data_IF_046039434996
#
_entry.id   IF_046039434996
#
_cell.length_a   1.000
_cell.length_b   1.000
_cell.length_c   1.000
_cell.angle_alpha   90.00
_cell.angle_beta   90.00
_cell.angle_gamma   90.00
#
_symmetry.space_group_name_H-M   'P 1'
#
loop_
_entity.id
_entity.type
_entity.pdbx_description
1 polymer ?
#
# COMPACT_ATOMS: atom_id res chain seq x y z
N UNK A 1 27.95 -17.46 69.65
CA UNK A 1 27.46 -18.58 69.04
C UNK A 1 27.23 -17.89 67.71
N UNK A 2 28.62 -17.54 66.64
CA UNK A 2 28.80 -16.77 65.10
C UNK A 2 27.49 -18.07 64.47
N UNK A 3 26.40 -17.41 63.82
CA UNK A 3 26.15 -17.91 62.55
C UNK A 3 26.60 -17.32 61.41
N UNK A 4 27.49 -17.95 60.66
CA UNK A 4 27.66 -17.58 59.33
C UNK A 4 26.34 -16.95 57.98
N UNK A 5 26.67 -15.69 57.58
CA UNK A 5 26.32 -15.43 56.39
C UNK A 5 27.06 -15.75 55.14
N UNK A 6 26.23 -16.93 54.84
CA UNK A 6 26.81 -17.47 53.10
C UNK A 6 26.54 -16.25 52.06
N UNK A 7 27.34 -15.85 51.49
CA UNK A 7 26.87 -14.88 50.24
C UNK A 7 25.85 -15.71 49.22
N UNK A 8 25.27 -15.31 48.82
CA UNK A 8 24.78 -15.83 47.76
C UNK A 8 24.81 -15.67 46.28
N UNK A 9 25.41 -16.55 45.57
CA UNK A 9 26.10 -16.20 44.46
C UNK A 9 24.94 -15.39 43.28
N UNK A 10 25.97 -14.55 42.44
CA UNK A 10 25.75 -13.47 41.99
C UNK A 10 24.97 -14.16 41.02
N UNK A 11 23.53 -13.86 40.31
CA UNK A 11 22.98 -14.42 39.00
C UNK A 11 23.39 -13.27 38.40
N UNK A 12 24.40 -13.59 37.66
CA UNK A 12 24.73 -12.72 36.28
C UNK A 12 23.69 -12.98 35.59
N UNK A 13 22.45 -12.39 35.38
CA UNK A 13 21.71 -12.69 34.38
C UNK A 13 22.35 -12.27 33.37
N UNK A 14 22.32 -13.46 32.33
CA UNK A 14 22.89 -13.75 31.27
C UNK A 14 21.83 -12.70 30.24
N UNK A 15 22.46 -11.58 29.08
CA UNK A 15 21.92 -11.20 28.42
C UNK A 15 21.42 -12.00 27.49
N UNK A 16 20.46 -12.88 27.41
CA UNK A 16 20.29 -13.81 26.61
C UNK A 16 20.30 -13.13 25.13
N UNK A 17 21.00 -12.95 24.34
CA UNK A 17 20.74 -13.18 22.94
C UNK A 17 19.87 -13.94 22.39
N UNK A 18 18.51 -13.35 21.81
CA UNK A 18 17.65 -13.72 21.61
C UNK A 18 18.28 -14.33 19.99
N UNK A 19 19.16 -15.40 19.76
CA UNK A 19 19.41 -15.91 19.03
C UNK A 19 17.87 -16.23 17.62
N UNK A 20 18.18 -15.49 17.11
CA UNK A 20 17.73 -15.47 15.77
C UNK A 20 17.14 -17.34 15.44
N UNK A 21 15.83 -17.25 15.42
CA UNK A 21 15.68 -18.67 14.74
C UNK A 21 16.21 -19.00 13.68
N UNK A 22 16.44 -17.94 12.94
CA UNK A 22 16.64 -17.97 11.25
C UNK A 22 17.96 -17.76 10.75
N UNK A 23 19.25 -18.64 9.82
CA UNK A 23 20.76 -17.99 9.46
C UNK A 23 19.86 -16.73 9.34
N UNK A 24 20.88 -15.50 9.14
CA UNK A 24 21.04 -14.19 8.98
C UNK A 24 20.52 -14.18 6.92
N UNK A 25 21.41 -15.37 6.72
CA UNK A 25 21.13 -15.43 4.75
C UNK A 25 19.75 -15.71 4.82
N UNK A 26 19.22 -16.13 5.69
CA UNK A 26 17.77 -17.05 5.14
C UNK A 26 16.66 -15.54 5.29
N UNK A 27 17.03 -14.71 6.47
CA UNK A 27 16.53 -13.67 7.19
C UNK A 27 16.19 -12.34 5.96
N UNK A 28 17.59 -12.51 5.42
CA UNK A 28 17.50 -11.36 4.12
C UNK A 28 17.00 -11.63 2.59
N UNK A 29 16.98 -13.00 3.00
CA UNK A 29 16.64 -14.41 1.19
C UNK A 29 15.03 -13.77 1.38
N UNK A 30 14.54 -13.79 2.61
CA UNK A 30 12.86 -13.89 2.95
C UNK A 30 12.35 -12.05 2.44
N UNK A 31 12.98 -11.42 3.23
CA UNK A 31 12.52 -10.02 2.82
C UNK A 31 12.77 -9.37 1.35
N UNK A 32 13.50 -9.93 0.90
CA UNK A 32 14.19 -10.10 -1.08
C UNK A 32 12.65 -10.78 -1.54
N UNK A 33 12.18 -11.64 -1.03
CA UNK A 33 11.40 -12.71 -1.86
C UNK A 33 9.99 -11.61 -1.12
N UNK A 34 9.94 -11.59 0.04
CA UNK A 34 8.49 -10.46 0.09
C UNK A 34 8.33 -9.24 -0.44
N UNK A 35 9.26 -8.72 -0.74
CA UNK A 35 9.97 -7.54 -1.58
C UNK A 35 9.16 -7.98 -2.61
N UNK A 36 9.86 -8.65 -3.75
CA UNK A 36 9.84 -8.93 -4.79
C UNK A 36 7.83 -9.25 -4.92
N UNK A 37 7.54 -10.42 -3.95
CA UNK A 37 5.97 -10.61 -4.03
C UNK A 37 4.75 -9.21 -3.89
N UNK A 38 5.42 -8.45 -3.05
CA UNK A 38 4.65 -7.59 -2.82
C UNK A 38 4.57 -6.60 -3.89
N UNK A 39 5.49 -6.64 -4.36
CA UNK A 39 5.95 -5.95 -5.83
C UNK A 39 4.59 -6.29 -7.02
N UNK A 40 5.25 -7.48 -7.08
CA UNK A 40 4.55 -8.25 -8.15
C UNK A 40 2.54 -7.97 -7.77
N UNK A 41 2.49 -8.34 -6.74
CA UNK A 41 0.97 -7.83 -6.46
C UNK A 41 0.29 -6.43 -7.05
N UNK A 42 1.29 -5.46 -6.50
CA UNK A 42 0.98 -3.85 -6.67
C UNK A 42 1.05 -4.15 -8.31
N UNK A 43 1.91 -4.39 -9.06
CA UNK A 43 2.26 -4.91 -10.59
C UNK A 43 1.10 -5.14 -10.83
N UNK A 44 0.66 -5.95 -10.86
CA UNK A 44 -0.80 -6.35 -11.14
C UNK A 44 -2.06 -5.50 -10.95
N UNK A 45 -2.04 -5.49 -10.04
CA UNK A 45 -3.03 -4.47 -9.29
C UNK A 45 -3.25 -2.88 -9.90
N UNK A 46 -2.00 -2.24 -10.32
CA UNK A 46 -1.83 -0.88 -10.61
C UNK A 46 -1.86 -1.27 -12.15
N UNK A 47 -1.46 -2.34 -13.18
CA UNK A 47 -1.85 -2.52 -14.18
C UNK A 47 -2.53 -2.09 -14.94
N UNK A 48 -4.07 -2.86 -14.76
CA UNK A 48 -5.46 -2.89 -14.98
C UNK A 48 -5.59 -0.82 -15.50
N UNK A 49 -4.62 0.07 -14.15
CA UNK A 49 -5.32 1.48 -14.47
C UNK A 49 -4.89 2.43 -15.26
N UNK A 50 -3.33 1.82 -15.59
CA UNK A 50 -2.65 2.37 -16.49
C UNK A 50 -2.97 1.84 -18.43
N UNK A 51 -3.26 0.82 -18.44
CA UNK A 51 -4.25 -0.26 -19.41
C UNK A 51 -5.10 0.76 -20.26
N UNK A 52 -5.97 1.33 -18.76
CA UNK A 52 -6.93 1.87 -19.28
C UNK A 52 -7.94 2.52 -20.24
N UNK A 53 -6.71 3.59 -21.30
CA UNK A 53 -6.72 4.13 -22.41
C UNK A 53 -6.90 3.07 -23.34
N UNK A 54 -6.35 1.75 -23.59
CA UNK A 54 -5.66 0.99 -24.47
C UNK A 54 -7.42 -0.07 -24.33
N UNK A 55 -7.68 -0.52 -23.58
CA UNK A 55 -8.95 -1.47 -23.07
C UNK A 55 -10.38 -0.08 -23.54
N UNK A 56 -10.03 0.38 -23.08
CA UNK A 56 -11.62 1.40 -22.77
C UNK A 56 -12.52 1.69 -24.14
N UNK A 57 -11.65 2.16 -25.15
CA UNK A 57 -12.07 2.70 -26.43
C UNK A 57 -12.74 0.68 -26.92
N UNK A 58 -11.54 -0.30 -27.02
CA UNK A 58 -12.38 -1.58 -27.70
C UNK A 58 -13.78 -1.93 -26.74
N UNK A 59 -13.49 -1.95 -25.61
CA UNK A 59 -15.26 -1.91 -24.65
C UNK A 59 -16.19 -0.91 -24.73
N UNK A 60 -15.51 0.08 -25.20
CA UNK A 60 -16.42 1.37 -25.47
C UNK A 60 -16.76 1.89 -23.82
N UNK A 61 -16.20 2.14 -23.49
CA UNK A 61 -16.26 2.55 -21.91
C UNK A 61 -16.32 3.63 -21.79
N UNK A 62 -17.10 4.30 -20.91
CA UNK A 62 -17.24 5.72 -20.51
C UNK A 62 -16.44 6.10 -18.85
N UNK A 63 -16.46 7.20 -18.78
CA UNK A 63 -15.58 7.44 -17.11
C UNK A 63 -15.82 6.91 -15.92
N UNK A 64 -17.34 6.77 -15.89
CA UNK A 64 -17.94 5.87 -14.92
C UNK A 64 -17.68 4.61 -14.72
N UNK A 65 -17.78 3.94 -16.28
CA UNK A 65 -17.35 2.23 -15.97
C UNK A 65 -15.70 2.01 -15.67
N UNK A 66 -14.71 2.85 -15.78
CA UNK A 66 -13.60 2.76 -15.45
C UNK A 66 -13.38 3.14 -14.05
N UNK A 67 -13.90 3.74 -13.86
CA UNK A 67 -14.09 4.64 -12.36
C UNK A 67 -14.54 2.98 -11.06
N UNK A 68 -15.60 2.09 -11.82
CA UNK A 68 -16.50 1.61 -11.22
C UNK A 68 -15.63 -0.10 -11.00
N UNK A 69 -14.75 -0.25 -12.23
CA UNK A 69 -13.51 -1.25 -12.03
C UNK A 69 -12.70 -0.84 -11.40
N UNK A 70 -12.07 -0.14 -11.11
CA UNK A 70 -10.97 0.02 -10.18
C UNK A 70 -11.47 0.04 -8.65
N UNK A 71 -13.40 0.84 -8.52
CA UNK A 71 -13.88 0.58 -7.20
C UNK A 71 -14.28 -1.18 -6.86
N UNK A 72 -14.31 -1.74 -7.70
CA UNK A 72 -14.42 -3.07 -7.93
C UNK A 72 -13.64 -3.95 -7.03
N UNK A 73 -12.25 -3.50 -7.34
CA UNK A 73 -11.21 -4.56 -7.00
C UNK A 73 -11.07 -4.21 -6.03
N UNK A 74 -10.89 -2.67 -6.09
CA UNK A 74 -10.85 -2.47 -3.93
C UNK A 74 -11.30 -2.95 -3.12
N UNK A 75 -13.17 -2.51 -2.91
CA UNK A 75 -14.06 -3.48 -2.29
C UNK A 75 -13.22 -4.41 -2.00
N UNK A 76 -13.31 -5.74 -3.29
CA UNK A 76 -13.21 -6.89 -3.02
C UNK A 76 -12.01 -7.40 -2.31
N UNK A 77 -10.67 -6.34 -2.33
CA UNK A 77 -9.41 -6.56 -2.10
C UNK A 77 -9.56 -6.16 -0.22
N UNK A 78 -10.26 -5.47 0.20
CA UNK A 78 -10.54 -4.90 1.17
C UNK A 78 -11.41 -5.98 2.29
N UNK A 79 -12.45 -6.79 1.79
CA UNK A 79 -13.33 -7.99 2.17
C UNK A 79 -12.82 -8.91 2.20
N UNK A 80 -11.71 -9.57 1.20
CA UNK A 80 -11.11 -10.42 1.47
C UNK A 80 -9.72 -10.73 2.80
N UNK A 81 -8.76 -9.25 2.10
CA UNK A 81 -8.27 -9.04 2.84
C UNK A 81 -8.31 -9.78 4.74
N UNK A 82 -9.81 -8.81 4.70
CA UNK A 82 -10.26 -9.09 6.68
C UNK A 82 -10.75 -10.68 6.97
N UNK A 83 -11.33 -11.48 5.89
CA UNK A 83 -11.12 -12.88 5.77
C UNK A 83 -10.31 -13.84 6.05
N UNK A 84 -9.26 -13.79 4.54
CA UNK A 84 -8.40 -14.51 4.51
C UNK A 84 -7.11 -14.10 5.54
N UNK A 85 -7.25 -13.49 5.95
CA UNK A 85 -5.88 -12.79 7.01
C UNK A 85 -6.55 -13.41 7.96
N UNK A 86 -7.80 -13.64 9.14
CA UNK A 86 -7.74 -14.37 10.21
C UNK A 86 -7.84 -16.39 9.54
N UNK A 87 -8.10 -16.26 8.09
CA UNK A 87 -8.42 -17.77 7.54
C UNK A 87 -6.88 -18.45 8.21
N UNK A 88 -5.63 -17.39 7.31
CA UNK A 88 -3.65 -17.29 7.73
C UNK A 88 -3.86 -17.56 9.05
N UNK A 89 -4.39 -16.87 9.85
CA UNK A 89 -3.93 -17.25 11.46
C UNK A 89 -4.33 -18.64 11.97
N UNK A 90 -5.70 -19.62 11.64
CA UNK A 90 -5.93 -20.69 11.51
C UNK A 90 -5.12 -21.65 10.76
N UNK A 91 -4.86 -21.51 9.53
CA UNK A 91 -4.32 -22.77 8.98
C UNK A 91 -2.75 -22.77 7.88
N UNK A 92 -2.13 -21.44 9.12
CA UNK A 92 -0.95 -20.80 8.41
C UNK A 92 -0.64 -19.83 6.99
N UNK A 93 0.78 -19.00 7.08
CA UNK A 93 0.67 -18.23 6.46
C UNK A 93 1.00 -18.65 5.18
N UNK A 94 1.25 -19.57 4.88
CA UNK A 94 2.25 -20.24 3.43
C UNK A 94 1.14 -20.93 2.78
N UNK A 95 0.26 -21.62 2.92
CA UNK A 95 -0.92 -22.77 2.83
C UNK A 95 -2.29 -21.26 2.05
N UNK A 96 -2.01 -20.26 2.84
CA UNK A 96 -2.90 -19.13 1.97
C UNK A 96 -2.32 -17.85 0.93
N UNK A 97 -0.75 -17.77 1.09
CA UNK A 97 -0.26 -16.80 0.60
C UNK A 97 0.13 -17.39 -1.15
N UNK A 98 0.80 -18.47 -1.11
CA UNK A 98 1.13 -19.49 -2.35
C UNK A 98 -0.15 -19.54 -2.87
N UNK A 99 -1.21 -20.04 -2.81
CA UNK A 99 -2.49 -20.12 -3.72
C UNK A 99 -3.31 -18.66 -4.13
N UNK A 100 -3.13 -17.93 -3.19
CA UNK A 100 -3.20 -16.44 -3.54
C UNK A 100 -2.18 -15.90 -4.71
N UNK A 101 -1.19 -16.09 -5.02
CA UNK A 101 -0.48 -15.21 -5.72
C UNK A 101 -0.30 -16.38 -6.85
N UNK A 102 -0.74 -17.65 -6.75
CA UNK A 102 -1.05 -18.20 -8.42
C UNK A 102 -2.51 -17.55 -9.04
N UNK A 103 -3.47 -17.81 -7.80
CA UNK A 103 -4.61 -17.29 -8.58
C UNK A 103 -4.61 -16.06 -9.13
N UNK A 104 -4.21 -14.96 -8.44
CA UNK A 104 -4.01 -13.31 -9.16
C UNK A 104 -3.25 -13.40 -10.30
N UNK A 105 -2.15 -14.38 -10.21
CA UNK A 105 -1.35 -14.55 -11.61
C UNK A 105 -2.27 -14.99 -12.68
N UNK A 106 -3.16 -16.43 -12.29
CA UNK A 106 -4.08 -16.68 -13.74
C UNK A 106 -5.02 -15.48 -14.15
N UNK A 107 -5.50 -15.36 -12.74
CA UNK A 107 -6.61 -13.95 -13.27
C UNK A 107 -6.26 -12.83 -14.20
N UNK A 108 -4.32 -12.27 -13.61
CA UNK A 108 -4.13 -11.43 -14.22
C UNK A 108 -4.37 -12.08 -16.31
N UNK A 109 -3.98 -13.18 -16.45
CA UNK A 109 -3.80 -13.70 -17.74
C UNK A 109 -5.35 -14.39 -18.42
N UNK A 110 -6.31 -14.44 -17.57
CA UNK A 110 -7.50 -13.97 -17.53
C UNK A 110 -8.24 -13.21 -17.85
N UNK A 111 -7.58 -11.80 -17.51
CA UNK A 111 -7.85 -10.36 -18.07
C UNK A 111 -7.29 -10.32 -19.08
N UNK A 112 -6.89 -10.79 -19.93
CA UNK A 112 -5.76 -10.75 -21.45
C UNK A 112 -6.66 -11.22 -22.38
N UNK A 113 -7.75 -12.20 -21.68
CA UNK A 113 -8.44 -13.17 -22.58
C UNK A 113 -10.04 -12.67 -22.45
N UNK A 114 -10.46 -11.76 -21.68
CA UNK A 114 -11.82 -11.06 -22.11
C UNK A 114 -12.37 -10.37 -22.83
N UNK A 115 -13.36 -10.50 -23.16
CA UNK A 115 -13.98 -9.74 -24.51
C UNK A 115 -15.56 -8.69 -24.38
N UNK A 116 -15.85 -8.77 -22.98
CA UNK A 116 -16.53 -8.09 -22.65
C UNK A 116 -16.30 -7.11 -21.43
N UNK A 117 -16.74 -5.99 -21.15
CA UNK A 117 -17.07 -5.09 -20.27
C UNK A 117 -17.10 -6.78 -18.57
N UNK A 118 -18.13 -7.01 -18.83
CA UNK A 118 -18.49 -7.75 -18.17
C UNK A 118 -17.93 -9.08 -17.15
N UNK A 119 -17.30 -9.44 -18.02
CA UNK A 119 -15.93 -10.58 -17.87
C UNK A 119 -15.03 -9.44 -17.58
N UNK A 120 -14.54 -9.03 -17.76
CA UNK A 120 -13.04 -8.14 -16.98
C UNK A 120 -14.07 -7.53 -15.43
N UNK A 121 -15.14 -6.52 -15.55
CA UNK A 121 -15.46 -6.41 -14.41
C UNK A 121 -15.65 -7.80 -12.82
N UNK A 122 -15.87 -9.10 -13.52
CA UNK A 122 -15.52 -10.37 -12.55
C UNK A 122 -14.59 -10.50 -12.25
N UNK A 123 -13.50 -10.77 -13.55
CA UNK A 123 -12.31 -11.10 -13.58
C UNK A 123 -11.63 -10.04 -12.23
N UNK A 124 -11.85 -8.74 -12.48
CA UNK A 124 -11.34 -7.54 -11.52
C UNK A 124 -11.96 -8.02 -10.11
N UNK A 125 -12.81 -7.98 -9.55
CA UNK A 125 -13.73 -9.02 -8.60
C UNK A 125 -12.44 -9.99 -8.25
N UNK A 126 -12.62 -11.13 -8.93
CA UNK A 126 -11.78 -12.11 -8.22
C UNK A 126 -10.49 -11.92 -7.74
N UNK A 127 -9.95 -11.33 -8.97
CA UNK A 127 -8.70 -10.78 -8.77
C UNK A 127 -8.47 -9.75 -6.94
N UNK A 128 -8.98 -8.72 -6.84
CA UNK A 128 -9.36 -8.33 -5.57
C UNK A 128 -9.34 -9.27 -4.21
N UNK A 129 -9.97 -10.78 -4.66
CA UNK A 129 -10.54 -11.54 -3.64
C UNK A 129 -8.84 -12.35 -3.54
N UNK A 130 -8.22 -12.87 -4.44
CA UNK A 130 -7.07 -12.93 -5.07
C UNK A 130 -5.97 -12.07 -3.95
N UNK A 131 -5.94 -10.87 -4.54
CA UNK A 131 -4.59 -10.30 -3.47
C UNK A 131 -4.96 -9.86 -2.55
N UNK A 132 -5.98 -9.89 -1.65
CA UNK A 132 -6.53 -8.97 -0.23
C UNK A 132 -6.06 -9.68 0.81
N UNK A 133 -5.58 -11.01 0.60
CA UNK A 133 -5.23 -11.84 2.01
C UNK A 133 -3.42 -11.63 1.99
N UNK A 134 -2.88 -11.01 0.93
CA UNK A 134 -1.45 -10.63 0.48
C UNK A 134 -0.77 -9.84 1.40
N UNK A 135 -1.61 -8.84 1.85
CA UNK A 135 -0.81 -8.01 2.78
C UNK A 135 -0.73 -8.06 4.19
N UNK A 136 -2.14 -8.88 4.29
CA UNK A 136 -1.81 -9.42 5.90
C UNK A 136 -0.86 -10.57 5.75
N UNK A 137 -1.21 -11.21 5.13
CA UNK A 137 -0.29 -12.67 5.37
C UNK A 137 1.19 -12.22 5.45
N UNK A 138 1.89 -11.30 4.19
CA UNK A 138 3.06 -10.94 4.09
C UNK A 138 3.68 -10.06 5.42
N UNK A 139 2.60 -9.09 5.91
CA UNK A 139 3.26 -8.61 7.55
C UNK A 139 3.51 -9.51 8.59
N UNK A 140 2.70 -10.41 8.20
CA UNK A 140 2.98 -11.05 9.80
C UNK A 140 4.17 -12.40 9.23
N UNK A 141 4.16 -12.56 8.54
CA UNK A 141 5.58 -13.37 7.98
C UNK A 141 6.73 -12.45 8.31
N UNK A 142 6.76 -11.49 8.14
CA UNK A 142 7.76 -10.09 8.74
C UNK A 142 7.72 -10.18 10.22
N UNK A 143 6.54 -10.60 10.20
CA UNK A 143 6.62 -10.02 12.31
C UNK A 143 6.90 -11.36 13.14
N UNK A 144 6.79 -12.23 12.23
CA UNK A 144 7.24 -13.66 12.86
C UNK A 144 8.72 -14.35 12.69
N UNK A 145 9.19 -13.53 11.80
CA UNK A 145 10.72 -13.84 11.04
C UNK A 145 11.86 -12.88 11.51
N UNK A 146 11.18 -11.63 12.05
CA UNK A 146 12.19 -10.70 11.87
C UNK A 146 12.36 -10.52 13.05
N UNK A 147 13.99 -9.87 13.52
CA UNK A 147 13.80 -9.78 15.12
C UNK A 147 13.24 -8.15 15.61
N UNK A 148 13.04 -8.05 16.83
CA UNK A 148 11.85 -7.31 17.03
C UNK A 148 12.80 -5.84 16.90
N UNK A 149 14.07 -5.42 16.89
CA UNK A 149 14.64 -4.48 16.61
C UNK A 149 14.54 -4.13 15.21
N UNK A 150 14.23 -4.89 14.30
CA UNK A 150 14.68 -4.42 12.79
C UNK A 150 12.94 -4.38 12.24
N UNK A 151 11.92 -5.08 12.87
CA UNK A 151 10.47 -5.48 12.22
C UNK A 151 10.08 -4.02 11.37
N UNK A 152 10.27 -2.97 12.07
CA UNK A 152 10.15 -1.65 11.47
C UNK A 152 10.57 -1.37 9.85
N UNK A 153 11.73 -1.64 10.12
CA UNK A 153 12.53 -1.50 8.72
C UNK A 153 12.33 -1.95 7.88
N UNK A 154 12.33 -3.55 8.07
CA UNK A 154 11.81 -4.73 6.91
C UNK A 154 10.49 -4.73 6.68
N UNK A 155 9.42 -4.28 7.21
CA UNK A 155 8.24 -3.79 6.83
C UNK A 155 8.30 -2.73 5.57
N UNK A 156 8.61 -1.70 5.98
CA UNK A 156 9.30 -0.58 5.66
C UNK A 156 9.95 -0.64 4.30
N UNK A 157 10.86 -2.04 3.87
CA UNK A 157 11.52 -2.05 2.78
C UNK A 157 10.65 -2.97 1.85
N UNK A 158 9.76 -4.20 2.32
CA UNK A 158 8.84 -4.69 1.79
C UNK A 158 7.52 -3.45 1.28
N UNK A 159 7.05 -2.82 1.83
CA UNK A 159 6.30 -2.05 1.62
C UNK A 159 6.37 -1.08 0.55
N UNK A 160 7.63 -0.57 0.28
CA UNK A 160 8.39 0.22 -0.76
C UNK A 160 8.88 -0.33 -2.35
N UNK A 161 8.42 -1.35 -2.43
CA UNK A 161 8.07 -2.44 -3.07
C UNK A 161 6.86 -1.83 -4.36
N UNK A 162 5.92 -1.30 -3.56
CA UNK A 162 5.02 -1.15 -3.73
C UNK A 162 4.94 0.02 -4.79
N UNK A 163 6.04 0.72 -3.98
CA UNK A 163 6.42 2.29 -5.47
C UNK A 163 7.28 1.79 -6.32
N UNK A 164 8.08 1.14 -6.23
CA UNK A 164 9.17 1.00 -7.16
C UNK A 164 8.65 0.07 -8.03
N UNK A 165 8.22 -1.15 -7.76
CA UNK A 165 7.37 -2.06 -8.48
C UNK A 165 5.70 -1.71 -9.42
N UNK A 166 4.96 -1.15 -8.54
CA UNK A 166 3.72 -0.95 -8.70
C UNK A 166 3.64 0.58 -9.36
N UNK A 167 3.78 1.41 -8.99
CA UNK A 167 4.16 2.87 -9.62
C UNK A 167 5.11 3.26 -10.37
N UNK A 168 6.31 2.31 -9.99
CA UNK A 168 7.15 3.11 -11.14
C UNK A 168 7.17 1.81 -12.71
N UNK A 169 7.78 0.74 -11.85
CA UNK A 169 7.84 -0.37 -13.03
C UNK A 169 6.81 -0.54 -13.93
N UNK A 170 5.46 -0.88 -12.97
CA UNK A 170 4.43 -1.18 -13.68
C UNK A 170 3.69 -0.31 -15.37
N UNK A 171 3.56 1.26 -14.80
CA UNK A 171 3.05 1.91 -16.10
C UNK A 171 4.35 2.20 -17.42
N UNK A 172 5.15 1.77 -16.86
CA UNK A 172 6.34 1.98 -18.17
C UNK A 172 5.99 0.61 -18.71
N UNK A 173 6.43 -0.64 -18.28
CA UNK A 173 6.02 -1.64 -18.28
C UNK A 173 5.09 -2.27 -19.65
N UNK A 174 3.71 -1.71 -18.80
CA UNK A 174 2.44 -2.03 -19.25
C UNK A 174 1.98 -1.32 -20.81
N UNK A 175 2.23 -0.46 -20.23
CA UNK A 175 2.11 0.71 -21.64
C UNK A 175 2.90 1.07 -22.78
N UNK A 176 4.26 0.25 -22.78
CA UNK A 176 4.88 0.04 -23.55
C UNK A 176 4.93 -1.42 -23.92
N UNK A 177 4.51 -2.43 -23.46
CA UNK A 177 4.32 -3.47 -24.18
C UNK A 177 2.41 -3.39 -24.98
N UNK A 178 2.12 -2.92 -24.31
CA UNK A 178 0.62 -2.56 -24.96
C UNK A 178 0.43 -1.47 -26.03
N UNK A 179 1.19 -0.84 -26.28
CA UNK A 179 1.70 -0.36 -27.72
C UNK A 179 2.14 -0.75 -28.42
N UNK A 180 2.92 -1.79 -28.14
CA UNK A 180 3.84 -2.60 -29.41
C UNK A 180 2.65 -3.99 -29.62
N UNK A 181 2.50 -4.65 -28.72
CA UNK A 181 1.61 -6.32 -28.58
C UNK A 181 0.24 -5.89 -28.22
N UNK A 182 -0.52 -4.66 -28.38
CA UNK A 182 -1.69 -4.96 -27.61
C UNK A 182 -1.92 -5.11 -25.80
N UNK A 183 -2.82 -4.61 -25.59
CA UNK A 183 -3.24 -4.88 -24.17
C UNK A 183 -3.35 -5.62 -23.54
N UNK A 184 -4.00 -7.07 -24.42
CA UNK A 184 -3.92 -7.99 -23.63
C UNK A 184 -2.70 -9.08 -23.41
N UNK A 185 -1.62 -8.54 -23.94
CA UNK A 185 -0.36 -9.01 -23.79
C UNK A 185 0.22 -7.94 -22.79
N UNK A 186 -0.27 -7.21 -22.40
CA UNK A 186 0.54 -6.44 -21.26
C UNK A 186 0.02 -7.01 -19.33
N UNK A 187 -1.43 -7.85 -20.11
CA UNK A 187 -1.71 -8.74 -18.42
C UNK A 187 -1.20 -10.10 -18.82
N UNK A 188 -0.75 -10.96 -19.99
CA UNK A 188 0.00 -11.79 -19.88
C UNK A 188 1.45 -11.56 -19.13
N UNK A 189 2.17 -10.64 -19.37
CA UNK A 189 3.12 -10.15 -19.27
C UNK A 189 3.40 -9.70 -17.72
N UNK A 190 2.46 -9.26 -16.98
CA UNK A 190 1.98 -8.47 -15.91
C UNK A 190 1.80 -9.84 -14.80
N UNK A 191 1.60 -10.90 -15.16
CA UNK A 191 0.95 -12.08 -14.97
C UNK A 191 2.44 -12.99 -14.60
N UNK A 192 3.32 -13.00 -14.87
CA UNK A 192 4.68 -13.78 -14.96
C UNK A 192 5.13 -13.53 -14.27
N UNK A 193 5.76 -12.61 -13.50
CA UNK A 193 6.22 -12.41 -12.33
C UNK A 193 5.54 -12.98 -11.31
N UNK A 194 4.05 -12.86 -10.83
CA UNK A 194 3.43 -13.70 -10.22
C UNK A 194 3.64 -15.31 -10.24
N UNK A 195 3.69 -15.49 -11.05
CA UNK A 195 3.94 -17.91 -11.12
C UNK A 195 5.36 -17.55 -10.79
N UNK A 196 5.82 -16.84 -11.15
CA UNK A 196 7.70 -17.26 -10.76
C UNK A 196 7.88 -16.48 -9.32
N UNK A 197 7.28 -16.19 -8.66
CA UNK A 197 7.50 -15.70 -7.26
C UNK A 197 6.27 -16.69 -6.20
N UNK A 198 5.22 -17.13 -6.64
CA UNK A 198 4.34 -18.52 -6.39
C UNK A 198 5.01 -19.48 -5.93
N UNK A 199 6.17 -19.91 -7.54
CA UNK A 199 6.74 -21.01 -7.11
C UNK A 199 8.41 -20.76 -6.39
N UNK A 200 8.37 -19.78 -6.07
CA UNK A 200 9.63 -19.07 -5.42
C UNK A 200 9.02 -19.61 -3.53
N UNK A 201 8.06 -18.83 -3.16
CA UNK A 201 7.43 -18.91 -2.71
C UNK A 201 7.12 -20.59 -2.01
N UNK A 202 6.58 -21.22 -2.37
CA UNK A 202 6.34 -22.38 -2.63
C UNK A 202 7.88 -23.14 -2.62
N UNK A 203 8.46 -22.90 -2.80
CA UNK A 203 10.08 -23.67 -2.78
C UNK A 203 10.82 -23.33 -1.86
N UNK A 204 10.59 -21.74 -1.37
CA UNK A 204 12.01 -21.66 -0.33
C UNK A 204 10.99 -20.91 0.57
N UNK A 205 10.27 -20.40 1.14
CA UNK A 205 9.41 -20.17 2.15
C UNK A 205 8.85 -21.00 3.39
N UNK A 206 9.54 -20.90 4.46
CA UNK A 206 9.19 -21.78 5.57
C UNK A 206 7.99 -21.32 5.92
N UNK A 207 6.84 -21.95 6.74
CA UNK A 207 5.79 -21.93 7.79
C UNK A 207 6.35 -21.51 8.97
N UNK A 208 6.00 -19.97 9.00
CA UNK A 208 7.06 -19.89 10.58
C UNK A 208 6.20 -20.40 12.07
N UNK A 209 7.10 -20.81 12.88
CA UNK A 209 6.71 -21.82 13.69
C UNK A 209 5.89 -21.07 14.71
N UNK A 210 5.15 -19.74 14.69
CA UNK A 210 4.43 -18.96 15.54
C UNK A 210 2.92 -19.66 15.41
N UNK A 211 2.29 -20.28 14.48
CA UNK A 211 1.25 -20.39 14.26
C UNK A 211 0.16 -20.63 15.39
N UNK A 212 0.43 -21.49 16.19
CA UNK A 212 -0.17 -21.99 17.24
C UNK A 212 -0.06 -21.17 18.82
N UNK A 213 0.78 -20.43 18.92
CA UNK A 213 1.02 -19.20 20.27
C UNK A 213 0.21 -18.46 20.47
N UNK A 214 -0.06 -18.15 19.02
CA UNK A 214 -1.09 -16.61 19.17
C UNK A 214 -1.93 -16.30 18.91
N UNK A 215 -3.02 -17.44 18.44
CA UNK A 215 -3.94 -17.57 18.69
C UNK A 215 -4.70 -17.56 19.33
N UNK A 216 -3.94 -18.74 20.57
CA UNK A 216 -4.23 -18.28 21.97
C UNK A 216 -4.56 -17.01 22.87
N UNK A 217 -3.55 -16.02 22.70
CA UNK A 217 -4.04 -14.56 22.93
C UNK A 217 -4.68 -13.87 22.18
N UNK A 218 -4.99 -13.81 21.25
CA UNK A 218 -5.96 -13.02 19.97
C UNK A 218 -7.92 -13.00 20.25
N UNK A 219 -8.12 -14.65 21.39
CA UNK A 219 -8.71 -15.37 21.39
C UNK A 219 -9.97 -14.42 22.33
N UNK A 220 -9.16 -13.27 23.06
CA UNK A 220 -10.05 -12.57 24.67
C UNK A 220 -10.28 -11.30 24.27
N UNK A 221 -9.74 -10.70 23.54
CA UNK A 221 -10.16 -9.39 23.11
C UNK A 221 -11.53 -9.08 22.73
N UNK A 222 -12.55 -8.71 23.67
CA UNK A 222 -14.58 -8.28 23.17
C UNK A 222 -14.07 -7.37 21.85
N UNK A 223 -14.91 -7.59 21.30
CA UNK A 223 -15.71 -6.50 20.14
C UNK A 223 -15.65 -4.99 20.37
N UNK A 224 -15.96 -4.78 22.63
CA UNK A 224 -16.06 -3.34 22.49
C UNK A 224 -14.58 -2.75 22.64
N UNK A 225 -13.25 -3.60 22.76
CA UNK A 225 -11.65 -3.34 22.69
C UNK A 225 -11.85 -2.98 21.59
N UNK A 226 -11.91 -3.19 20.46
CA UNK A 226 -11.91 -2.66 19.34
C UNK A 226 -12.07 -0.94 18.67
N UNK A 227 -13.27 -0.56 19.40
CA UNK A 227 -14.45 0.53 19.74
C UNK A 227 -13.55 1.07 20.32
N UNK A 228 -12.87 0.71 21.61
CA UNK A 228 -12.05 1.65 22.75
C UNK A 228 -10.76 2.60 21.92
N UNK A 229 -10.57 1.98 20.67
CA UNK A 229 -9.44 2.22 20.03
C UNK A 229 -10.28 3.82 19.04
N UNK A 230 -11.19 3.99 19.15
CA UNK A 230 -11.81 5.36 18.42
C UNK A 230 -12.16 6.27 19.50
N UNK A 231 -11.77 6.26 20.75
CA UNK A 231 -11.57 7.08 21.82
C UNK A 231 -10.62 8.28 21.31
N UNK A 232 -9.90 7.86 20.91
CA UNK A 232 -8.52 8.67 20.56
C UNK A 232 -8.64 9.26 19.27
N UNK A 233 -8.03 11.11 19.27
CA UNK A 233 -8.60 12.14 18.73
C UNK A 233 -7.76 11.74 17.34
N UNK A 234 -6.52 11.28 17.33
CA UNK A 234 -5.65 10.94 16.46
C UNK A 234 -5.78 9.96 15.49
N UNK A 235 -6.52 8.95 16.03
CA UNK A 235 -7.13 8.03 15.20
C UNK A 235 -8.22 8.24 14.68
N UNK A 236 -9.29 8.72 14.80
CA UNK A 236 -10.33 9.36 13.51
C UNK A 236 -9.48 9.69 12.64
N UNK A 237 -8.33 10.76 13.20
CA UNK A 237 -7.92 11.95 12.37
C UNK A 237 -7.05 11.15 11.30
N UNK A 238 -6.23 9.60 11.82
CA UNK A 238 -5.80 8.71 11.45
C UNK A 238 -6.47 8.49 10.36
N UNK A 239 -7.42 7.47 10.30
CA UNK A 239 -8.80 7.43 9.34
C UNK A 239 -9.37 8.16 7.60
N UNK A 240 -9.64 9.46 8.75
CA UNK A 240 -9.61 10.88 7.59
C UNK A 240 -8.61 11.07 6.84
N UNK A 241 -7.45 11.28 7.17
CA UNK A 241 -6.47 11.19 6.56
C UNK A 241 -5.85 10.18 5.94
N UNK A 242 -6.24 8.74 5.87
CA UNK A 242 -6.03 7.84 5.07
C UNK A 242 -7.42 7.66 3.89
N UNK A 243 -7.96 7.99 3.98
CA UNK A 243 -9.18 8.24 3.42
C UNK A 243 -8.62 9.36 1.95
N UNK A 244 -8.40 10.17 2.71
CA UNK A 244 -7.88 11.57 1.46
C UNK A 244 -6.55 11.31 1.43
N UNK A 245 -5.63 10.15 1.52
CA UNK A 245 -4.65 9.79 0.70
C UNK A 245 -5.05 8.99 0.04
N UNK A 246 -5.51 8.06 -0.15
CA UNK A 246 -6.17 6.83 -0.80
C UNK A 246 -7.06 7.46 -2.22
N UNK A 247 -7.81 8.70 -1.52
CA UNK A 247 -8.52 9.43 -2.39
C UNK A 247 -7.74 9.72 -3.66
N UNK A 248 -6.49 10.19 -3.29
CA UNK A 248 -5.35 11.13 -4.12
C UNK A 248 -4.64 9.97 -5.31
N UNK A 249 -4.47 8.93 -4.54
CA UNK A 249 -3.65 7.62 -4.89
C UNK A 249 -4.91 7.18 -6.03
N UNK A 250 -5.80 6.95 -5.54
CA UNK A 250 -6.60 6.15 -6.49
C UNK A 250 -7.10 7.12 -7.95
N UNK A 251 -7.41 8.02 -7.55
CA UNK A 251 -7.88 9.06 -8.01
C UNK A 251 -6.91 9.67 -9.30
N UNK A 252 -5.76 9.70 -9.13
CA UNK A 252 -4.76 10.15 -9.82
C UNK A 252 -4.23 8.57 -10.26
N UNK A 253 -4.28 7.78 -10.04
CA UNK A 253 -4.05 6.55 -10.98
C UNK A 253 -4.86 5.99 -11.82
N UNK A 254 -6.00 6.01 -11.55
CA UNK A 254 -7.06 5.77 -12.77
C UNK A 254 -6.98 6.21 -13.99
N UNK A 255 -7.12 7.92 -13.29
CA UNK A 255 -7.82 8.69 -14.63
C UNK A 255 -6.93 9.59 -14.62
N UNK A 256 -5.59 9.54 -14.25
CA UNK A 256 -4.08 10.46 -15.27
C UNK A 256 -3.57 10.24 -16.47
N UNK A 257 -3.89 8.68 -16.64
CA UNK A 257 -3.61 7.92 -17.77
C UNK A 257 -4.56 8.41 -19.20
N UNK A 258 -5.75 8.30 -18.50
CA UNK A 258 -7.07 8.70 -19.69
C UNK A 258 -6.81 10.46 -19.73
N UNK A 259 -6.79 11.16 -18.50
CA UNK A 259 -6.48 12.46 -18.88
C UNK A 259 -5.09 13.20 -19.67
N UNK A 260 -4.07 12.06 -19.49
CA UNK A 260 -2.49 12.46 -20.51
C UNK A 260 -3.48 11.86 -21.87
N UNK A 261 -3.93 11.04 -22.18
CA UNK A 261 -4.17 10.07 -23.33
C UNK A 261 -5.63 11.22 -24.38
N UNK A 262 -6.54 11.42 -23.61
CA UNK A 262 -7.56 11.79 -23.96
C UNK A 262 -7.68 14.10 -24.21
N UNK A 263 -6.76 14.50 -22.90
CA UNK A 263 -7.28 15.53 -22.72
C UNK A 263 -5.54 16.50 -23.26
N UNK A 264 -4.20 15.58 -23.14
CA UNK A 264 -2.87 16.41 -23.34
C UNK A 264 -2.68 16.00 -24.82
N UNK A 265 -3.09 15.03 -24.85
CA UNK A 265 -3.30 14.09 -26.63
C UNK A 265 -1.81 13.27 -26.68
N UNK A 266 -0.93 12.84 -25.62
CA UNK A 266 0.27 12.29 -25.30
C UNK A 266 -0.28 10.99 -25.45
N UNK A 267 0.88 10.37 -26.20
CA UNK A 267 0.67 8.62 -26.20
C UNK A 267 0.43 8.04 -24.86
N UNK A 268 0.04 6.63 -24.85
CA UNK A 268 -0.17 6.33 -23.05
C UNK A 268 1.67 5.82 -23.09
N UNK A 269 1.95 5.31 -23.94
CA UNK A 269 3.56 5.49 -23.39
C UNK A 269 4.13 6.53 -22.81
N UNK A 270 4.10 7.69 -23.09
CA UNK A 270 4.71 8.77 -22.41
C UNK A 270 3.60 9.24 -20.96
N UNK A 271 2.69 8.79 -20.91
CA UNK A 271 1.61 8.52 -19.96
C UNK A 271 2.49 7.70 -19.02
N UNK A 272 2.86 6.36 -19.34
CA UNK A 272 3.87 5.49 -18.36
C UNK A 272 5.14 6.05 -17.86
N UNK A 273 5.78 6.10 -18.65
CA UNK A 273 6.80 7.10 -18.12
C UNK A 273 6.68 8.21 -17.38
N UNK A 274 5.93 9.02 -17.61
CA UNK A 274 5.67 10.49 -16.83
C UNK A 274 5.12 9.86 -15.19
N UNK A 275 4.19 9.03 -15.24
CA UNK A 275 3.77 8.36 -13.79
C UNK A 275 4.61 7.48 -13.18
N UNK A 276 5.43 6.71 -14.23
CA UNK A 276 6.25 6.24 -13.58
C UNK A 276 7.93 6.57 -13.10
N UNK A 277 8.11 8.00 -13.35
CA UNK A 277 8.55 8.89 -12.73
C UNK A 277 8.42 9.48 -11.28
N UNK A 278 6.72 9.63 -10.84
CA UNK A 278 6.10 9.86 -9.65
C UNK A 278 6.68 8.40 -8.99
N UNK A 279 6.60 7.25 -9.33
CA UNK A 279 6.81 6.19 -9.20
C UNK A 279 8.20 6.37 -8.39
N UNK A 280 9.07 6.29 -9.08
CA UNK A 280 10.58 6.36 -8.82
C UNK A 280 10.95 7.30 -7.60
N UNK A 281 10.31 8.68 -7.92
CA UNK A 281 10.31 9.61 -7.03
C UNK A 281 9.80 8.90 -5.58
N UNK A 282 8.34 8.42 -5.41
CA UNK A 282 7.69 7.83 -4.33
C UNK A 282 8.47 7.07 -3.86
N UNK A 283 9.13 6.24 -4.38
CA UNK A 283 10.20 5.15 -3.39
C UNK A 283 11.40 6.32 -3.18
N UNK A 284 11.54 6.86 -3.94
CA UNK A 284 13.14 7.55 -3.39
C UNK A 284 12.99 8.27 -2.05
N UNK A 285 11.37 8.90 -2.11
CA UNK A 285 11.21 9.68 -0.38
C UNK A 285 10.09 8.82 0.22
N UNK A 286 10.49 7.84 0.06
CA UNK A 286 9.98 6.64 1.14
C UNK A 286 10.51 6.55 2.63
N UNK A 287 12.35 6.82 1.94
CA UNK A 287 13.24 6.44 2.91
C UNK A 287 13.96 7.88 3.67
N UNK A 288 13.23 8.83 2.64
CA UNK A 288 13.84 10.24 3.34
C UNK A 288 12.88 11.23 4.03
N UNK A 289 11.76 10.89 4.09
CA UNK A 289 10.57 11.63 4.93
C UNK A 289 10.11 11.21 6.25
N UNK A 290 10.34 9.66 6.10
CA UNK A 290 9.94 8.90 7.46
C UNK A 290 10.82 8.96 8.08
N UNK A 291 12.13 9.41 8.11
CA UNK A 291 13.23 9.65 8.43
C UNK A 291 13.36 10.89 9.39
N UNK A 292 13.45 12.19 7.98
CA UNK A 292 12.98 13.17 8.61
C UNK A 292 12.34 13.27 9.81
N UNK A 293 10.83 13.00 9.64
CA UNK A 293 9.44 12.87 10.89
C UNK A 293 10.04 12.64 11.97
N UNK A 294 11.10 11.93 12.11
CA UNK A 294 11.84 11.31 13.68
C UNK A 294 12.35 12.52 13.90
N UNK A 295 12.79 13.35 13.09
CA UNK A 295 13.75 14.25 13.79
C UNK A 295 12.90 15.49 13.62
N UNK A 296 11.91 16.20 12.60
CA UNK A 296 11.12 17.49 12.79
C UNK A 296 9.65 17.29 13.68
N UNK A 297 9.48 15.92 13.50
CA UNK A 297 7.46 15.66 14.13
C UNK A 297 6.72 15.08 12.89
N UNK A 298 5.89 14.13 12.71
CA UNK A 298 5.24 13.65 12.16
C UNK A 298 4.30 14.89 11.59
N UNK A 299 3.73 15.80 12.16
CA UNK A 299 2.88 16.45 12.08
C UNK A 299 3.44 17.68 10.47
N UNK A 300 4.94 18.13 10.47
CA UNK A 300 4.47 18.81 9.76
C UNK A 300 5.53 18.52 8.50
N UNK A 301 6.04 17.20 9.01
CA UNK A 301 6.23 16.70 7.77
C UNK A 301 5.25 15.92 7.03
N UNK A 302 3.94 15.36 7.46
CA UNK A 302 2.43 15.49 6.91
C UNK A 302 2.37 16.45 6.28
N UNK A 303 2.09 17.54 6.46
CA UNK A 303 1.56 19.00 5.94
C UNK A 303 2.15 19.39 4.79
N UNK A 304 3.79 18.82 4.62
CA UNK A 304 4.78 18.97 3.49
C UNK A 304 4.40 18.04 2.39
N UNK A 305 4.25 16.95 3.23
CA UNK A 305 4.08 16.08 1.88
C UNK A 305 2.42 16.07 1.51
N UNK A 306 1.53 16.40 2.15
CA UNK A 306 0.57 17.15 1.35
C UNK A 306 0.39 17.89 0.30
N UNK A 307 1.05 19.37 0.51
CA UNK A 307 1.35 20.33 -0.38
C UNK A 307 2.13 19.87 -1.20
N UNK A 308 3.67 18.55 -1.25
CA UNK A 308 3.94 18.76 -2.50
C UNK A 308 3.32 17.36 -3.32
N UNK A 309 2.49 16.65 -3.06
CA UNK A 309 1.73 15.60 -3.61
C UNK A 309 0.24 16.49 -4.30
N UNK A 310 -0.37 17.31 -3.84
CA UNK A 310 -1.04 18.17 -4.49
C UNK A 310 -0.57 18.68 -5.64
N UNK A 311 0.32 19.16 -5.97
CA UNK A 311 0.94 19.67 -7.07
C UNK A 311 1.08 18.97 -8.22
N UNK A 312 1.26 17.35 -7.93
CA UNK A 312 0.90 16.64 -9.06
C UNK A 312 -0.33 16.80 -9.63
N UNK A 313 -1.69 15.69 -9.28
CA UNK A 313 -2.66 16.54 -10.31
C UNK A 313 -2.87 17.59 -10.74
N UNK A 314 -2.61 18.75 -9.99
CA UNK A 314 -2.41 20.29 -10.55
C UNK A 314 -1.83 20.80 -11.80
N UNK A 315 -0.49 19.75 -11.19
CA UNK A 315 1.03 20.22 -12.76
C UNK A 315 0.43 19.69 -13.91
N UNK A 316 -0.68 18.23 -14.01
CA UNK A 316 -1.21 17.28 -15.12
C UNK A 316 -2.13 18.82 -15.48
N UNK A 317 -2.82 19.47 -14.77
CA UNK A 317 -3.68 20.35 -15.25
C UNK A 317 -3.74 21.59 -15.88
N UNK A 318 -2.19 21.97 -15.39
CA UNK A 318 -1.53 23.20 -16.14
C UNK A 318 -0.74 23.05 -17.54
N UNK A 319 -1.66 24.04 -18.46
CA UNK A 319 -1.48 23.85 -19.92
C UNK A 319 0.24 24.41 -20.27
N UNK A 320 0.26 25.28 -19.56
CA UNK A 320 1.74 25.96 -19.53
C UNK A 320 2.82 24.66 -19.46
N UNK A 321 2.80 23.79 -18.72
CA UNK A 321 3.63 22.64 -18.56
C UNK A 321 3.67 21.94 -19.62
N UNK A 322 2.91 21.66 -20.47
CA UNK A 322 2.91 20.50 -21.72
C UNK A 322 4.06 21.51 -22.75
N UNK A 323 3.82 22.34 -22.47
CA UNK A 323 5.56 22.77 -23.86
C UNK A 323 6.56 22.21 -23.03
N UNK A 324 6.70 22.22 -21.85
CA UNK A 324 7.71 21.34 -21.08
C UNK A 324 7.86 20.32 -20.61
N UNK A 325 8.43 18.95 -20.96
CA UNK A 325 7.51 17.52 -20.69
C UNK A 325 8.38 17.43 -19.32
N UNK A 326 9.71 17.97 -19.74
CA UNK A 326 10.98 17.91 -18.33
C UNK A 326 11.28 18.29 -17.22
N UNK A 327 9.94 19.52 -17.10
CA UNK A 327 9.67 20.04 -15.95
C UNK A 327 8.18 19.40 -15.07
N UNK A 328 8.03 18.82 -16.02
CA UNK A 328 6.10 18.51 -15.87
C UNK A 328 6.95 17.37 -14.96
N UNK A 329 7.63 16.22 -15.59
CA UNK A 329 8.35 14.94 -15.41
C UNK A 329 9.01 15.43 -13.92
N UNK A 330 10.09 16.43 -13.94
CA UNK A 330 10.23 16.55 -12.71
C UNK A 330 9.80 16.87 -11.65
N UNK A 331 8.36 17.51 -11.94
CA UNK A 331 7.71 18.02 -10.84
C UNK A 331 6.70 16.47 -9.99
N UNK A 332 6.42 15.73 -11.28
CA UNK A 332 5.36 14.44 -11.08
C UNK A 332 6.93 13.86 -10.14
N UNK A 333 7.88 13.62 -10.43
CA UNK A 333 9.00 12.54 -9.68
C UNK A 333 9.36 13.23 -8.43
N UNK A 334 9.04 14.77 -8.07
CA UNK A 334 9.72 15.16 -7.05
C UNK A 334 8.90 15.36 -5.38
N UNK A 335 7.87 15.68 -6.98
CA UNK A 335 6.47 15.68 -5.79
C UNK A 335 5.02 14.63 -5.35
N UNK A 336 5.68 13.07 -5.93
CA UNK A 336 4.53 12.23 -5.64
C UNK A 336 5.47 11.66 -4.59
N UNK A 337 5.10 12.12 -3.34
CA UNK A 337 4.97 10.84 -1.98
C UNK A 337 4.80 10.36 -1.35
N UNK A 338 3.84 9.54 -2.35
CA UNK A 338 2.65 8.73 -2.07
C UNK A 338 3.09 7.40 -0.78
N UNK A 339 4.29 6.80 -1.35
CA UNK A 339 4.74 5.62 -0.32
C UNK A 339 4.84 6.50 1.35
N UNK A 340 5.66 7.61 1.39
CA UNK A 340 6.10 7.97 2.54
C UNK A 340 4.50 8.82 3.36
N UNK A 341 4.20 9.22 2.69
CA UNK A 341 2.52 9.28 3.03
C UNK A 341 2.32 8.21 3.46
N UNK A 342 2.28 7.06 3.07
CA UNK A 342 1.27 6.00 3.61
C UNK A 342 2.25 5.37 4.98
N UNK A 343 3.07 5.69 4.98
CA UNK A 343 3.69 5.18 6.22
C UNK A 343 3.67 6.09 7.21
N UNK A 344 3.42 7.45 7.00
CA UNK A 344 3.29 8.17 7.90
C UNK A 344 1.56 8.06 8.68
N UNK A 345 0.55 8.11 8.33
CA UNK A 345 -0.52 8.39 8.26
C UNK A 345 -1.60 7.14 8.34
N UNK A 346 -0.57 5.75 7.78
CA UNK A 346 -1.61 4.56 7.85
C UNK A 346 -1.09 4.02 8.79
N UNK A 347 0.43 4.15 9.24
CA UNK A 347 0.84 3.07 9.77
C UNK A 347 1.41 3.86 11.78
N UNK A 348 2.61 5.13 10.99
CA UNK A 348 3.10 5.16 11.90
C UNK A 348 1.98 6.13 13.10
N UNK A 349 1.61 7.01 12.84
CA UNK A 349 0.68 8.21 13.52
C UNK A 349 -0.44 6.75 14.20
N UNK A 350 -1.20 5.80 13.49
CA UNK A 350 -2.16 5.06 14.22
C UNK A 350 -1.88 4.46 15.17
N UNK A 351 -0.48 3.82 14.89
CA UNK A 351 0.05 3.06 15.98
C UNK A 351 1.04 3.55 16.71
N UNK A 352 1.24 4.84 17.09
CA UNK A 352 1.98 5.68 18.12
C UNK A 352 0.97 6.07 18.83
N UNK A 353 -0.47 6.61 18.41
CA UNK A 353 -1.80 6.70 19.23
C UNK A 353 -2.26 6.25 20.10
N UNK A 354 -2.16 4.59 19.80
CA UNK A 354 -2.83 3.67 20.61
C UNK A 354 -1.67 3.19 21.72
N UNK A 355 -1.96 2.05 22.75
CA UNK A 355 -1.33 0.94 23.55
C UNK A 355 -0.45 0.27 22.68
N UNK A 356 0.67 -0.45 23.26
CA UNK A 356 1.39 -1.84 21.65
C UNK A 356 0.61 -2.59 21.74
N UNK A 357 -0.21 -3.23 22.73
CA UNK A 357 -1.64 -4.45 22.37
C UNK A 357 -2.36 -3.65 21.02
N UNK A 358 -2.71 -2.70 20.58
CA UNK A 358 -3.79 -2.39 19.57
C UNK A 358 -2.97 -1.69 18.75
N UNK A 359 -2.13 -1.72 18.60
CA UNK A 359 -1.14 -0.91 16.98
C UNK A 359 -1.45 -2.01 15.73
N UNK A 360 -1.36 -2.87 15.66
CA UNK A 360 -2.04 -3.90 14.65
C UNK A 360 -3.69 -3.46 14.01
N UNK A 361 -4.46 -3.70 15.07
CA UNK A 361 -5.89 -3.14 14.67
C UNK A 361 -5.91 -1.52 14.49
N UNK A 362 -5.30 -0.49 15.35
CA UNK A 362 -5.21 0.89 14.71
C UNK A 362 -4.81 1.26 13.09
N UNK A 363 -3.76 0.08 12.86
CA UNK A 363 -3.23 0.32 11.84
C UNK A 363 -4.33 -0.37 10.41
N UNK A 364 -5.23 -1.52 10.73
CA UNK A 364 -5.95 -2.24 10.09
C UNK A 364 -7.11 -0.81 9.63
N UNK A 365 -7.85 -0.49 10.86
CA UNK A 365 -8.83 0.32 10.68
C UNK A 365 -8.88 1.61 9.83
N UNK A 366 -7.25 2.15 10.15
CA UNK A 366 -7.05 3.37 9.25
C UNK A 366 -6.69 2.73 7.25
N UNK A 367 -6.22 1.55 7.51
CA UNK A 367 -6.29 1.08 6.38
C UNK A 367 -7.76 0.89 5.88
N UNK A 368 -8.56 0.03 6.54
CA UNK A 368 -9.55 -0.21 5.99
C UNK A 368 -10.20 1.27 5.66
N UNK A 369 -10.68 2.10 6.32
CA UNK A 369 -11.41 3.72 6.22
C UNK A 369 -10.61 4.11 4.74
N UNK A 370 -9.15 4.40 4.81
CA UNK A 370 -8.71 4.79 3.33
C UNK A 370 -9.47 3.56 2.21
N UNK A 371 -9.31 2.19 2.21
CA UNK A 371 -9.61 1.61 1.26
C UNK A 371 -11.04 1.82 0.72
N UNK A 372 -11.89 1.79 1.73
CA UNK A 372 -13.57 2.18 1.77
C UNK A 372 -14.07 3.57 1.24
N UNK A 373 -13.14 4.40 1.37
CA UNK A 373 -13.44 6.05 0.85
C UNK A 373 -12.76 6.13 -0.14
N UNK A 374 -11.42 6.01 -0.19
CA UNK A 374 -10.44 6.45 -0.50
C UNK A 374 -10.57 5.68 -2.28
N UNK A 375 -10.14 4.16 -1.83
CA UNK A 375 -10.18 3.38 -3.01
C UNK A 375 -11.24 2.71 -3.96
N UNK A 376 -12.75 2.24 -3.12
CA UNK A 376 -13.54 2.20 -3.58
C UNK A 376 -14.54 3.32 -3.98
N UNK A 377 -14.85 4.25 -2.63
CA UNK A 377 -15.95 5.26 -3.13
C UNK A 377 -15.10 6.16 -4.32
N UNK A 378 -14.51 6.55 -3.72
CA UNK A 378 -13.50 8.08 -4.56
C UNK A 378 -13.24 7.78 -6.05
N UNK A 379 -12.81 6.85 -6.34
CA UNK A 379 -13.33 6.27 -8.33
C UNK A 379 -14.43 6.12 -8.58
N UNK A 380 -14.95 5.33 -7.87
CA UNK A 380 -16.80 5.49 -8.67
C UNK A 380 -17.57 6.69 -8.55
N UNK A 381 -17.53 7.67 -7.57
CA UNK A 381 -17.91 8.84 -7.76
C UNK A 381 -17.22 9.85 -9.20
N UNK A 382 -15.82 9.70 -8.96
CA UNK A 382 -14.79 10.37 -9.42
C UNK A 382 -15.25 9.91 -11.09
N UNK A 383 -15.36 8.72 -11.47
CA UNK A 383 -16.02 8.30 -12.92
C UNK A 383 -17.17 8.64 -13.26
N UNK A 384 -18.48 9.09 -12.19
CA UNK A 384 -19.47 9.58 -12.76
C UNK A 384 -19.62 10.64 -12.73
N UNK A 385 -18.84 11.80 -12.14
CA UNK A 385 -18.48 13.42 -12.05
C UNK A 385 -17.97 13.64 -13.50
N UNK A 386 -16.99 12.86 -13.99
CA UNK A 386 -15.99 12.68 -14.81
C UNK A 386 -16.75 12.63 -16.35
N UNK A 387 -17.55 11.74 -16.22
CA UNK A 387 -18.88 11.80 -17.35
C UNK A 387 -19.15 12.50 -18.03
N UNK A 388 -19.71 13.10 -16.64
CA UNK A 388 -20.84 14.84 -16.88
C UNK A 388 -20.20 16.18 -16.58
N UNK A 389 -18.47 16.33 -16.58
CA UNK A 389 -17.83 17.27 -16.31
C UNK A 389 -16.42 17.21 -16.10
N UNK A 390 -15.94 16.12 -17.14
CA UNK A 390 -14.96 15.82 -17.67
C UNK A 390 -13.74 15.18 -16.64
N UNK A 391 -12.70 15.28 -17.17
CA UNK A 391 -11.62 14.05 -16.50
C UNK A 391 -10.72 14.64 -15.89
N UNK A 392 -10.76 16.69 -15.77
CA UNK A 392 -10.37 17.17 -14.50
C UNK A 392 -10.80 17.04 -13.43
N UNK A 393 -12.09 17.05 -13.49
CA UNK A 393 -12.87 16.90 -12.18
C UNK A 393 -11.95 15.71 -11.23
N UNK A 394 -12.25 14.45 -11.30
CA UNK A 394 -11.39 13.33 -10.54
C UNK A 394 -10.08 13.90 -10.25
N UNK A 395 -8.91 14.69 -11.14
CA UNK A 395 -7.79 14.96 -10.98
C UNK A 395 -7.91 16.51 -9.57
N UNK A 396 -8.84 17.15 -9.32
CA UNK A 396 -9.28 18.60 -8.69
C UNK A 396 -9.70 17.33 -7.23
N UNK A 397 -10.49 16.40 -7.62
CA UNK A 397 -10.89 15.45 -6.37
C UNK A 397 -9.68 14.71 -5.48
N UNK A 398 -8.58 14.49 -6.67
CA UNK A 398 -7.60 13.62 -6.18
C UNK A 398 -6.82 14.99 -5.33
N UNK A 399 -6.31 16.29 -5.52
CA UNK A 399 -6.15 17.33 -4.86
C UNK A 399 -6.54 17.56 -3.89
N UNK A 400 -7.73 17.92 -3.86
CA UNK A 400 -8.74 17.76 -2.90
C UNK A 400 -8.35 16.62 -1.68
N UNK A 401 -8.34 15.47 -1.82
CA UNK A 401 -8.29 14.36 -1.17
C UNK A 401 -6.71 14.70 0.13
N UNK A 402 -5.56 15.55 -1.30
CA UNK A 402 -4.59 15.83 -0.22
C UNK A 402 -4.91 16.69 0.55
N UNK A 403 -5.85 18.54 0.33
CA UNK A 403 -6.19 19.44 0.86
C UNK A 403 -6.66 18.81 2.31
N UNK A 404 -8.06 17.39 2.13
CA UNK A 404 -7.97 16.85 3.51
C UNK A 404 -6.74 16.46 4.37
N UNK A 405 -5.84 15.95 3.20
CA UNK A 405 -4.88 15.20 4.90
C UNK A 405 -3.87 16.38 4.90
N UNK A 406 -4.22 17.60 4.62
CA UNK A 406 -3.10 18.92 5.22
C UNK A 406 -3.94 19.13 6.48
N UNK A 407 -5.38 19.69 6.34
CA UNK A 407 -6.24 19.75 7.17
C UNK A 407 -6.40 18.84 8.87
N UNK A 408 -6.12 17.35 8.41
CA UNK A 408 -5.61 16.08 9.40
C UNK A 408 -4.50 16.91 9.85
N UNK A 409 -3.49 16.81 9.38
CA UNK A 409 -2.13 16.94 9.18
C UNK A 409 -2.49 18.26 10.45
N UNK A 410 -2.37 19.38 10.47
CA UNK A 410 -3.07 20.32 11.01
C UNK A 410 -3.43 20.24 12.55
N UNK A 411 -4.85 19.76 12.20
CA UNK A 411 -5.61 18.96 13.85
C UNK A 411 -5.10 17.92 14.58
N UNK A 412 -3.88 17.41 13.94
CA UNK A 412 -3.20 16.13 14.34
C UNK A 412 -2.31 16.64 15.82
N UNK A 413 -2.21 16.10 16.62
CA UNK A 413 -1.31 15.97 17.96
C UNK A 413 -0.48 15.44 17.34
N UNK A 414 0.88 16.24 17.48
CA UNK A 414 1.86 15.37 17.79
C UNK A 414 2.43 13.86 18.69
N UNK A 415 2.75 13.03 17.80
CA UNK A 415 2.77 11.70 18.31
C UNK A 415 3.96 11.35 18.86
N UNK A 416 4.93 12.05 17.99
CA UNK A 416 6.95 11.85 18.55
C UNK A 416 7.33 11.89 19.92
N UNK A 417 6.61 12.80 20.98
CA UNK A 417 6.85 13.25 21.90
C UNK A 417 6.39 12.30 23.15
N UNK A 418 5.83 11.67 22.97
CA UNK A 418 5.32 10.46 23.82
C UNK A 418 6.31 9.86 24.61
N UNK A 419 7.54 9.62 23.68
CA UNK A 419 8.24 8.85 24.03
C UNK A 419 9.50 8.98 24.95
N UNK A 420 9.69 10.37 25.43
CA UNK A 420 10.62 11.05 26.59
C UNK A 420 9.36 11.20 27.52
N UNK A 421 8.27 11.41 27.68
CA UNK A 421 7.10 11.24 28.90
C UNK A 421 7.19 9.73 29.86
N UNK A 422 7.80 8.36 29.53
CA UNK A 422 7.76 7.20 30.18
C UNK A 422 9.09 6.86 30.61
N UNK A 423 10.24 7.76 30.54
CA UNK A 423 11.65 7.47 31.20
C UNK A 423 11.18 7.94 32.43
N UNK A 424 11.15 6.89 33.85
CA UNK A 424 10.54 7.11 35.19
C UNK A 424 12.22 8.29 35.32
N UNK A 425 12.09 9.39 35.68
CA UNK A 425 12.87 10.23 36.76
C UNK A 425 13.61 8.77 38.07
N UNK A 426 15.20 8.71 37.19
CA UNK A 426 15.77 7.89 38.27
C UNK A 426 16.34 8.91 39.15
#
# INVERSE_FOLDING_TARGET
MLSCCEPEPNRRQGRGTIDSKYSKRYERLLILILFLTWGTVFLDRMSQLYLAPYFAPEFKLNSEQVGFLASVTAIAWAVSGFFFGALSDRYGRRPVLVPAIFAFSALSWMSGMVHSFGQLLLVRALMGIAEGPCWAVITAIIEESSPPNRRGRDVGIVVSAAALVGLCAAPILTTQVAARFGWRWAFFVAGIPGIVMGLVLWRFVKEPASGNDHSAQHGRERIADYFSILRFRNMWLSCLGSAGFMCWLFLLNVFAPLYITEVMHEPGTKAGFLLGAGGLGSFCLSFVFPALSDRIGRRPVLMLLAVMSAMVPLALQARALYSFPWLLAAIVFVCNAGQAMASLIIVLVPAETVPPQFRATAIGLATLAGEIIGATVAPALGGALAEKMGLRVPLLMSAGGMAILFLVALALKETRNKKDVERPAG
#
